data_IF_172431207769
#
_entry.id   IF_172431207769
#
_cell.length_a   1.000
_cell.length_b   1.000
_cell.length_c   1.000
_cell.angle_alpha   90.00
_cell.angle_beta   90.00
_cell.angle_gamma   90.00
#
_symmetry.space_group_name_H-M   'P 1'
#
loop_
_entity.id
_entity.type
_entity.pdbx_description
1 polymer ?
#
# COMPACT_ATOMS: atom_id res chain seq x y z
N UNK A 1 12.11 -17.98 -9.17
CA UNK A 1 10.85 -16.99 -8.83
C UNK A 1 11.33 -16.58 -7.24
N UNK A 2 10.77 -15.62 -6.75
CA UNK A 2 11.15 -16.18 -5.13
C UNK A 2 9.25 -15.63 -4.54
N UNK A 3 8.61 -16.85 -4.03
CA UNK A 3 7.72 -16.52 -3.28
C UNK A 3 8.07 -15.30 -1.99
N UNK A 4 8.28 -14.14 -2.18
CA UNK A 4 8.01 -13.70 -0.56
C UNK A 4 6.60 -13.43 0.08
N UNK A 5 6.40 -14.44 0.04
CA UNK A 5 5.26 -14.88 1.41
C UNK A 5 5.26 -15.07 2.68
N UNK A 6 6.55 -14.43 3.06
CA UNK A 6 6.75 -14.57 4.07
C UNK A 6 5.87 -13.38 5.19
N UNK A 7 5.78 -13.06 6.35
CA UNK A 7 4.54 -12.08 6.87
C UNK A 7 5.76 -10.79 7.48
N UNK A 8 6.68 -10.85 7.27
CA UNK A 8 7.98 -10.63 7.69
C UNK A 8 8.31 -9.22 6.02
N UNK A 9 7.85 -10.17 5.33
CA UNK A 9 8.32 -9.33 3.55
C UNK A 9 7.17 -8.87 3.46
N UNK A 10 5.87 -8.71 3.48
CA UNK A 10 4.55 -8.67 3.61
C UNK A 10 4.89 -6.81 4.38
N UNK A 11 4.94 -7.05 5.68
CA UNK A 11 4.80 -5.85 6.75
C UNK A 11 6.24 -4.97 6.09
N UNK A 12 7.29 -5.40 6.08
CA UNK A 12 8.23 -4.71 5.19
C UNK A 12 7.96 -3.80 4.30
N UNK A 13 7.05 -4.75 2.34
CA UNK A 13 6.99 -3.86 1.97
C UNK A 13 5.74 -2.76 1.96
N UNK A 14 5.03 -3.03 2.90
CA UNK A 14 3.63 -2.38 3.27
C UNK A 14 4.53 -1.08 4.25
N UNK A 15 5.21 -1.12 4.83
CA UNK A 15 6.15 0.11 5.48
C UNK A 15 6.88 1.14 4.23
N UNK A 16 7.39 0.28 3.69
CA UNK A 16 8.00 0.92 2.86
C UNK A 16 7.30 1.85 1.46
N UNK A 17 5.68 1.25 1.13
CA UNK A 17 4.76 1.84 0.14
C UNK A 17 4.45 2.77 0.91
N UNK A 18 4.13 2.81 2.82
CA UNK A 18 3.42 3.68 3.50
C UNK A 18 4.14 4.79 3.35
N UNK A 19 5.84 4.70 3.84
CA UNK A 19 6.90 5.54 4.11
C UNK A 19 6.86 6.28 2.94
N UNK A 20 7.07 5.99 1.59
CA UNK A 20 7.62 6.45 0.28
C UNK A 20 6.31 6.77 -0.38
N UNK A 21 5.13 6.31 -0.59
CA UNK A 21 3.75 6.84 -1.04
C UNK A 21 3.31 7.33 -0.26
N UNK A 22 2.60 7.48 0.89
CA UNK A 22 1.44 7.87 1.58
C UNK A 22 2.14 8.42 2.63
N UNK A 23 3.11 8.91 3.17
CA UNK A 23 3.52 10.05 4.10
C UNK A 23 4.40 10.56 3.05
N UNK A 24 5.31 10.56 1.71
CA UNK A 24 5.59 11.67 1.22
C UNK A 24 4.49 12.17 0.45
N UNK A 25 3.71 11.55 0.27
CA UNK A 25 2.97 12.66 -1.43
C UNK A 25 1.20 12.53 -0.23
N UNK A 26 0.59 14.03 -0.84
CA UNK A 26 -0.93 14.62 -0.06
C UNK A 26 -1.75 13.42 -0.65
N UNK A 27 -2.58 12.90 -0.01
CA UNK A 27 -3.66 12.54 0.38
C UNK A 27 -4.30 12.28 -1.30
N UNK A 28 -4.75 13.63 -1.55
CA UNK A 28 -5.29 14.18 -3.03
C UNK A 28 -4.36 13.89 -3.94
N UNK A 29 -3.20 13.24 -4.23
CA UNK A 29 -2.60 12.80 -4.95
C UNK A 29 -3.03 11.22 -5.88
N UNK A 30 -3.47 11.02 -7.08
CA UNK A 30 -4.06 10.06 -8.27
C UNK A 30 -2.96 9.64 -8.20
N UNK A 31 -3.06 8.31 -7.76
CA UNK A 31 -2.42 7.19 -8.28
C UNK A 31 -3.51 5.95 -9.46
N UNK A 32 -2.40 5.35 -10.52
CA UNK A 32 -2.98 4.74 -11.73
C UNK A 32 -2.40 3.28 -11.63
N UNK A 33 -2.76 1.99 -11.21
CA UNK A 33 -2.87 0.98 -11.49
C UNK A 33 -2.49 0.45 -12.52
N UNK A 34 -2.39 -0.53 -13.09
CA UNK A 34 -2.66 -0.94 -14.10
C UNK A 34 -3.75 -1.72 -14.48
N UNK A 35 -3.91 -2.64 -13.26
CA UNK A 35 -5.50 -3.30 -13.31
C UNK A 35 -6.38 -2.78 -12.35
N UNK A 36 -7.46 -2.13 -12.59
CA UNK A 36 -8.60 -1.86 -11.15
C UNK A 36 -8.75 -0.10 -11.78
N UNK A 37 -9.12 0.29 -11.32
CA UNK A 37 -9.83 1.24 -11.17
C UNK A 37 -8.97 2.87 -10.55
N UNK A 38 -8.70 3.97 -11.37
CA UNK A 38 -7.86 4.83 -10.62
C UNK A 38 -8.62 5.17 -9.48
N UNK A 39 -7.69 5.77 -8.38
CA UNK A 39 -7.80 6.17 -7.73
C UNK A 39 -6.85 7.30 -6.77
N UNK A 40 -7.24 7.76 -5.91
CA UNK A 40 -6.69 8.71 -4.83
C UNK A 40 -5.70 7.87 -3.70
N UNK A 41 -4.60 8.59 -3.34
CA UNK A 41 -3.97 8.13 -2.15
C UNK A 41 -4.71 8.10 -0.51
N UNK A 42 -5.32 9.03 -0.72
CA UNK A 42 -5.82 9.13 0.73
C UNK A 42 -7.46 8.34 0.35
N UNK A 43 -8.34 7.93 -0.53
CA UNK A 43 -9.15 6.83 -0.58
C UNK A 43 -8.80 5.50 -0.40
N UNK A 44 -7.44 5.04 -0.89
CA UNK A 44 -6.76 4.09 -0.21
C UNK A 44 -6.13 3.36 1.26
N UNK A 45 -6.01 5.18 2.03
CA UNK A 45 -5.24 4.83 2.95
C UNK A 45 -6.20 4.29 3.97
N UNK A 46 -7.27 4.42 4.40
CA UNK A 46 -7.32 3.13 5.37
C UNK A 46 -7.40 2.01 4.93
N UNK A 47 -7.64 1.81 3.97
CA UNK A 47 -7.29 0.32 3.50
C UNK A 47 -6.24 -0.18 3.92
N UNK A 48 -4.81 0.88 4.31
CA UNK A 48 -3.60 0.13 4.73
C UNK A 48 -3.93 -0.91 5.81
N UNK A 49 -4.70 0.39 6.88
CA UNK A 49 -4.86 -0.41 8.20
C UNK A 49 -5.00 -1.71 8.27
N UNK A 50 -6.32 -1.82 7.77
CA UNK A 50 -7.01 -3.19 6.98
C UNK A 50 -5.71 -4.09 6.51
N UNK A 51 -5.07 -3.97 5.65
CA UNK A 51 -4.02 -4.81 4.83
C UNK A 51 -3.17 -4.77 6.10
N UNK A 52 -2.69 -4.39 7.11
CA UNK A 52 -1.65 -4.29 8.25
C UNK A 52 -2.02 -5.23 9.33
N UNK A 53 -3.53 -4.84 9.80
CA UNK A 53 -4.23 -5.47 10.35
C UNK A 53 -4.70 -7.04 10.10
N UNK A 54 -5.07 -7.72 9.14
CA UNK A 54 -5.06 -8.75 8.10
C UNK A 54 -3.71 -9.37 8.35
N UNK A 55 -2.76 -9.05 7.70
CA UNK A 55 -1.10 -9.55 8.02
C UNK A 55 -1.32 -10.62 6.52
N UNK A 56 -1.92 -10.65 5.66
CA UNK A 56 -2.32 -11.09 4.16
C UNK A 56 -3.40 -12.22 4.57
#
# INVERSE_FOLDING_TARGET
>A
MGKTTSPENFTSLLNDVSERLFDALPDDTWFYPGHGDDSTLGEQKPHLDKWRARGW
#
